data_IF_509016459246
#
_entry.id   IF_509016459246
#
_cell.length_a   1.000
_cell.length_b   1.000
_cell.length_c   1.000
_cell.angle_alpha   90.00
_cell.angle_beta   90.00
_cell.angle_gamma   90.00
#
_symmetry.space_group_name_H-M   'P 1'
#
loop_
_entity.id
_entity.type
_entity.pdbx_description
1 polymer ?
#
# COMPACT_ATOMS: atom_id res chain seq x y z
N UNK A 1 -50.65 -29.95 -11.75
CA UNK A 1 -50.15 -29.94 -10.19
C UNK A 1 -49.18 -30.93 -10.14
N UNK A 2 -48.17 -30.42 -8.81
CA UNK A 2 -47.58 -29.67 -8.17
C UNK A 2 -46.55 -29.21 -8.00
N UNK A 3 -45.88 -28.14 -7.64
CA UNK A 3 -44.26 -27.51 -7.69
C UNK A 3 -44.21 -28.14 -6.31
N UNK A 4 -43.19 -28.49 -5.89
CA UNK A 4 -42.33 -29.10 -5.11
C UNK A 4 -40.79 -28.86 -5.01
N UNK A 5 -40.68 -27.56 -5.57
CA UNK A 5 -38.86 -27.20 -4.72
C UNK A 5 -38.78 -27.24 -3.81
N UNK A 6 -38.59 -28.33 -3.33
CA UNK A 6 -38.00 -28.81 -1.78
C UNK A 6 -36.50 -27.94 -1.11
N UNK A 7 -36.77 -27.15 -0.85
CA UNK A 7 -35.84 -25.59 0.21
C UNK A 7 -35.04 -27.01 1.07
N UNK A 8 -34.34 -27.36 0.55
CA UNK A 8 -33.05 -28.07 1.65
C UNK A 8 -32.11 -27.24 2.20
N UNK A 9 -32.97 -26.24 3.07
CA UNK A 9 -32.11 -25.45 4.25
C UNK A 9 -31.64 -26.97 5.48
N UNK A 10 -30.81 -27.18 5.43
CA UNK A 10 -29.72 -27.49 6.63
C UNK A 10 -28.32 -28.10 5.83
N UNK A 11 -27.47 -27.11 6.11
CA UNK A 11 -26.50 -26.64 7.32
C UNK A 11 -25.22 -27.87 7.07
N UNK A 12 -24.11 -27.41 7.16
CA UNK A 12 -22.93 -27.89 7.33
C UNK A 12 -22.48 -27.85 5.69
N UNK A 13 -21.49 -27.21 5.31
CA UNK A 13 -20.52 -27.30 5.84
C UNK A 13 -19.93 -25.64 5.17
N UNK A 14 -20.32 -24.81 6.49
CA UNK A 14 -19.35 -23.93 6.62
C UNK A 14 -17.99 -23.96 6.82
N UNK A 15 -17.17 -24.15 5.74
CA UNK A 15 -16.16 -24.04 5.92
C UNK A 15 -15.66 -22.32 6.28
N UNK A 16 -16.11 -22.16 7.53
CA UNK A 16 -15.65 -20.76 8.34
C UNK A 16 -13.61 -20.86 8.29
N UNK A 17 -13.36 -20.28 7.59
CA UNK A 17 -12.04 -19.33 7.50
C UNK A 17 -12.12 -18.26 6.31
N UNK A 18 -13.55 -17.89 5.52
CA UNK A 18 -13.63 -16.64 4.92
C UNK A 18 -13.61 -15.67 5.99
N UNK A 19 -11.99 -15.11 6.51
CA UNK A 19 -11.88 -14.07 7.25
C UNK A 19 -12.87 -12.44 6.31
N UNK A 20 -13.85 -12.19 7.01
CA UNK A 20 -14.68 -11.32 6.10
C UNK A 20 -13.87 -10.20 5.46
N UNK A 21 -13.49 -10.14 4.81
CA UNK A 21 -12.37 -9.01 4.18
C UNK A 21 -13.29 -7.48 4.29
N UNK A 22 -12.36 -6.80 4.38
CA UNK A 22 -12.66 -5.61 4.83
C UNK A 22 -12.93 -4.88 3.43
N UNK A 23 -13.80 -4.03 3.80
CA UNK A 23 -14.73 -3.09 2.89
C UNK A 23 -13.25 -2.56 2.04
N UNK A 24 -12.06 -2.06 2.46
CA UNK A 24 -11.11 -1.21 1.93
C UNK A 24 -10.45 -1.98 1.41
N UNK A 25 -10.25 -3.50 1.49
CA UNK A 25 -9.47 -4.43 0.85
C UNK A 25 -10.04 -5.34 -0.22
N UNK A 26 -11.74 -4.77 -0.04
CA UNK A 26 -12.23 -5.27 -1.80
C UNK A 26 -12.18 -4.11 -2.70
N UNK A 27 -11.74 -3.00 -2.13
CA UNK A 27 -12.04 -1.47 -3.09
C UNK A 27 -10.24 -1.63 -3.41
N UNK A 28 -9.23 -1.91 -2.73
CA UNK A 28 -7.67 -2.70 -3.14
C UNK A 28 -8.07 -2.85 -3.86
N UNK A 29 -9.02 -4.44 -4.07
CA UNK A 29 -7.94 -5.50 -5.66
C UNK A 29 -9.31 -5.33 -6.27
N UNK A 30 -10.46 -4.09 -6.14
CA UNK A 30 -10.52 -3.69 -7.53
C UNK A 30 -10.12 -2.59 -8.45
N UNK A 31 -9.28 -1.77 -7.29
CA UNK A 31 -7.96 -1.01 -8.16
C UNK A 31 -6.84 -1.49 -8.51
N UNK A 32 -6.42 -2.89 -8.51
CA UNK A 32 -5.72 -3.50 -8.96
C UNK A 32 -6.15 -4.44 -10.05
N UNK A 33 -7.48 -3.95 -10.40
CA UNK A 33 -8.27 -4.92 -11.34
C UNK A 33 -8.24 -3.63 -12.77
N UNK A 34 -8.65 -2.47 -12.32
CA UNK A 34 -8.19 -1.27 -12.99
C UNK A 34 -6.66 -1.04 -13.56
N UNK A 35 -5.65 -1.26 -12.55
CA UNK A 35 -4.24 -0.83 -12.77
C UNK A 35 -3.83 -2.03 -13.97
N UNK A 36 -4.24 -3.70 -13.93
CA UNK A 36 -4.48 -4.59 -14.75
C UNK A 36 -4.93 -4.04 -16.14
N UNK A 37 -5.32 -3.46 -16.60
CA UNK A 37 -6.01 -2.42 -17.63
C UNK A 37 -5.73 -1.05 -18.24
N UNK A 38 -4.34 -0.46 -17.16
CA UNK A 38 -3.78 0.70 -17.40
C UNK A 38 -4.99 1.68 -17.38
N UNK A 39 -6.29 1.61 -16.63
CA UNK A 39 -7.14 2.37 -16.27
C UNK A 39 -6.40 3.11 -15.06
N UNK A 40 -5.71 3.76 -15.17
CA UNK A 40 -5.32 4.68 -13.75
C UNK A 40 -6.27 5.58 -13.22
N UNK A 41 -7.16 6.56 -13.77
CA UNK A 41 -7.87 7.36 -13.20
C UNK A 41 -8.55 6.18 -12.38
N UNK A 42 -9.55 5.53 -12.84
CA UNK A 42 -9.93 4.45 -11.76
C UNK A 42 -9.37 3.60 -10.98
N UNK A 43 -8.12 2.89 -11.14
CA UNK A 43 -7.48 2.97 -10.13
C UNK A 43 -7.18 3.90 -8.94
N UNK A 44 -6.78 4.85 -9.26
CA UNK A 44 -6.63 5.99 -8.56
C UNK A 44 -7.69 5.96 -7.12
N UNK A 45 -9.31 6.18 -7.65
CA UNK A 45 -10.37 6.38 -7.51
C UNK A 45 -10.37 5.34 -5.99
N UNK A 46 -10.50 3.88 -6.62
CA UNK A 46 -10.76 3.15 -5.79
C UNK A 46 -9.65 2.85 -4.86
N UNK A 47 -8.26 3.24 -4.73
CA UNK A 47 -7.39 3.43 -4.14
C UNK A 47 -7.13 4.27 -2.81
N UNK A 48 -7.72 5.34 -3.30
CA UNK A 48 -8.09 6.47 -2.47
C UNK A 48 -9.58 5.73 -1.71
N UNK A 49 -10.52 5.21 -2.10
CA UNK A 49 -11.44 5.14 -1.40
C UNK A 49 -11.29 3.73 -0.27
N UNK A 50 -10.61 2.68 -0.52
CA UNK A 50 -9.45 1.55 0.20
C UNK A 50 -8.61 2.28 1.23
N UNK A 51 -7.92 3.39 1.26
CA UNK A 51 -7.43 4.30 1.96
C UNK A 51 -8.07 5.34 2.62
N UNK A 52 -9.43 5.91 2.49
CA UNK A 52 -10.41 6.39 3.37
C UNK A 52 -11.02 5.51 4.21
N UNK A 53 -11.43 3.89 3.81
CA UNK A 53 -11.48 2.91 4.49
C UNK A 53 -10.05 2.41 5.43
N UNK A 54 -9.44 2.91 5.88
CA UNK A 54 -8.30 2.68 6.78
C UNK A 54 -7.50 1.51 5.84
N UNK A 55 -7.80 0.91 4.80
CA UNK A 55 -6.22 0.05 4.24
C UNK A 55 -5.81 0.77 3.49
N UNK A 56 -4.35 0.97 4.58
CA UNK A 56 -3.37 1.35 4.18
C UNK A 56 -2.47 1.44 2.94
N UNK A 57 -2.79 -0.10 2.50
CA UNK A 57 -2.08 -0.20 1.09
C UNK A 57 -2.33 0.44 -0.03
N UNK A 58 -3.79 1.11 0.28
CA UNK A 58 -4.98 2.08 -0.94
C UNK A 58 -3.77 3.32 -1.13
N UNK A 59 -3.57 3.58 0.68
CA UNK A 59 -2.90 5.19 0.47
C UNK A 59 -1.09 4.83 -0.31
N UNK A 60 -0.95 3.73 0.08
CA UNK A 60 0.65 3.85 -0.25
C UNK A 60 0.41 3.76 -2.35
N UNK A 61 -0.55 3.29 -2.46
CA UNK A 61 -0.61 3.48 -4.38
C UNK A 61 -0.90 4.61 -4.75
N UNK A 62 -1.67 5.67 -4.41
CA UNK A 62 -2.26 6.59 -4.42
C UNK A 62 -1.40 7.83 -5.75
N UNK A 63 -0.18 7.27 -4.79
CA UNK A 63 0.76 8.43 -5.65
C UNK A 63 1.85 7.84 -6.70
N UNK A 64 2.14 6.58 -6.79
CA UNK A 64 2.85 6.04 -8.34
C UNK A 64 1.90 5.99 -9.26
N UNK A 65 0.26 5.73 -8.48
CA UNK A 65 -0.56 5.98 -9.64
C UNK A 65 -1.32 6.75 -9.93
N UNK A 66 -0.93 8.01 -9.71
CA UNK A 66 -1.54 9.23 -10.20
C UNK A 66 -0.14 9.68 -10.52
N UNK A 67 0.67 9.30 -10.34
CA UNK A 67 2.02 9.86 -11.45
C UNK A 67 2.35 9.09 -12.54
N UNK A 68 0.91 8.53 -12.73
CA UNK A 68 0.92 8.05 -14.33
C UNK A 68 0.03 8.81 -15.46
N UNK A 69 -0.52 9.16 -14.77
CA UNK A 69 -1.38 10.45 -14.87
C UNK A 69 -1.47 11.96 -15.23
N UNK A 70 -0.71 12.52 -14.01
CA UNK A 70 0.22 13.74 -13.63
C UNK A 70 1.40 13.27 -12.80
N UNK A 71 2.32 13.44 -13.67
CA UNK A 71 4.08 12.99 -12.79
C UNK A 71 4.27 13.85 -11.77
N UNK A 72 3.84 15.42 -11.40
CA UNK A 72 3.81 16.62 -10.52
C UNK A 72 2.86 16.36 -9.39
N UNK A 73 1.67 15.41 -9.61
CA UNK A 73 0.56 15.36 -8.61
C UNK A 73 1.20 14.08 -7.97
N UNK A 74 1.50 13.02 -8.98
CA UNK A 74 1.92 11.19 -8.07
C UNK A 74 3.26 12.17 -7.22
N UNK A 75 3.80 12.39 -7.73
CA UNK A 75 4.78 12.44 -6.81
C UNK A 75 4.50 13.80 -5.27
N UNK A 76 4.04 14.51 -5.63
CA UNK A 76 3.48 15.55 -4.49
C UNK A 76 3.13 14.65 -3.66
N UNK A 77 1.82 13.86 -4.15
CA UNK A 77 1.57 12.61 -3.23
C UNK A 77 2.34 11.34 -2.66
N UNK A 78 2.89 11.29 -2.84
CA UNK A 78 4.43 10.30 -2.33
C UNK A 78 4.89 10.50 -1.49
N UNK A 79 5.56 11.90 -2.17
CA UNK A 79 6.30 13.09 -0.45
C UNK A 79 5.44 13.42 0.20
N UNK A 80 4.21 13.64 0.59
CA UNK A 80 3.41 14.07 1.85
C UNK A 80 3.06 12.82 2.04
N UNK A 81 2.61 11.73 1.81
CA UNK A 81 2.47 10.12 2.23
C UNK A 81 3.82 9.83 3.52
N UNK A 82 4.93 10.29 2.69
CA UNK A 82 6.59 9.80 3.62
C UNK A 82 6.41 10.35 4.79
N UNK A 83 6.15 11.92 4.39
CA UNK A 83 5.72 12.79 5.64
C UNK A 83 4.94 12.53 6.93
N UNK A 84 3.60 12.33 5.65
CA UNK A 84 2.93 11.89 7.41
C UNK A 84 3.06 10.94 8.19
N UNK A 85 3.64 9.72 7.51
CA UNK A 85 4.90 8.50 7.94
C UNK A 85 5.26 8.76 8.83
N UNK A 86 6.25 9.61 8.57
CA UNK A 86 7.59 10.23 9.06
C UNK A 86 7.31 10.79 10.57
N UNK A 87 6.16 11.89 10.73
CA UNK A 87 5.77 12.36 11.80
C UNK A 87 5.12 11.20 12.73
N UNK A 88 4.92 10.07 12.59
CA UNK A 88 4.03 9.42 13.58
C UNK A 88 5.03 8.78 14.40
N UNK A 89 4.74 8.90 15.78
CA UNK A 89 5.82 8.35 16.92
C UNK A 89 5.58 6.87 16.69
N UNK A 90 4.81 6.13 16.37
CA UNK A 90 4.28 4.50 16.48
C UNK A 90 5.31 3.86 15.75
N UNK A 91 5.71 2.88 16.47
CA UNK A 91 6.86 2.13 16.26
C UNK A 91 5.85 1.28 14.86
N UNK A 92 4.66 1.00 14.88
CA UNK A 92 4.08 0.20 13.74
C UNK A 92 4.22 1.53 12.36
N UNK A 93 4.06 2.69 13.16
CA UNK A 93 4.06 3.67 11.83
C UNK A 93 5.65 3.70 10.82
N UNK A 94 6.98 3.52 12.18
CA UNK A 94 7.86 3.48 11.67
C UNK A 94 8.65 2.00 10.70
N UNK A 95 8.02 0.92 11.24
CA UNK A 95 8.09 0.04 10.69
C UNK A 95 7.52 -0.25 9.02
N UNK A 96 6.19 0.77 9.04
CA UNK A 96 5.19 0.88 7.67
C UNK A 96 6.33 1.95 6.74
N UNK A 97 6.57 2.97 7.44
CA UNK A 97 7.25 4.25 6.67
C UNK A 97 8.72 3.39 6.00
N UNK A 98 9.08 2.58 6.47
CA UNK A 98 10.63 1.68 6.06
C UNK A 98 9.90 0.54 4.60
N UNK A 99 8.73 -0.24 5.12
CA UNK A 99 8.44 -0.94 3.77
C UNK A 99 8.01 0.22 2.43
N UNK A 100 7.27 1.47 2.82
CA UNK A 100 6.68 2.77 1.76
C UNK A 100 7.56 2.89 1.22
N UNK A 101 8.95 3.32 1.97
CA UNK A 101 9.90 4.07 1.24
C UNK A 101 11.30 3.20 0.04
N UNK A 102 11.01 1.45 0.14
CA UNK A 102 11.75 0.67 -0.12
C UNK A 102 10.85 0.75 -1.56
N UNK A 103 9.50 0.12 -1.31
CA UNK A 103 8.27 0.43 -2.33
C UNK A 103 8.55 1.59 -3.15
N UNK A 104 8.85 2.94 -3.06
CA UNK A 104 8.66 3.94 -4.01
C UNK A 104 10.17 4.24 -4.08
N UNK A 105 11.45 3.46 -4.09
CA UNK A 105 12.39 3.63 -4.51
C UNK A 105 12.64 2.67 -5.68
N UNK A 106 12.07 1.63 -5.62
CA UNK A 106 11.78 0.73 -6.37
C UNK A 106 10.89 1.00 -7.52
N UNK A 107 9.72 1.32 -7.18
CA UNK A 107 8.94 1.60 -8.40
C UNK A 107 9.23 3.03 -9.14
N UNK A 108 9.49 3.99 -8.57
CA UNK A 108 10.35 5.12 -9.81
C UNK A 108 11.11 4.85 -10.25
N UNK A 109 12.04 3.98 -9.83
CA UNK A 109 13.05 3.64 -10.36
C UNK A 109 12.34 2.64 -11.64
N UNK A 110 11.55 1.52 -11.54
CA UNK A 110 10.82 1.11 -12.73
C UNK A 110 10.07 2.33 -13.87
N UNK A 111 9.67 3.19 -12.77
CA UNK A 111 8.89 4.18 -13.98
C UNK A 111 9.97 5.60 -14.62
N UNK A 112 11.16 5.01 -14.65
CA UNK A 112 12.25 6.07 -14.94
C UNK A 112 12.28 7.20 -14.45
N UNK A 113 12.22 7.52 -13.31
CA UNK A 113 11.86 8.94 -12.42
C UNK A 113 13.37 8.65 -10.83
N UNK A 114 14.57 8.21 -11.50
CA UNK A 114 15.62 8.04 -10.84
C UNK A 114 16.08 9.38 -10.10
N UNK A 115 15.44 10.49 -10.26
CA UNK A 115 15.71 11.05 -9.48
C UNK A 115 14.69 11.59 -7.98
N UNK A 116 13.21 10.88 -8.29
CA UNK A 116 12.82 10.54 -7.46
C UNK A 116 12.60 9.37 -6.46
N UNK A 117 13.31 8.49 -7.22
CA UNK A 117 13.67 7.57 -6.55
C UNK A 117 15.15 7.22 -5.54
N UNK A 118 15.69 8.59 -6.12
CA UNK A 118 17.11 8.70 -5.09
C UNK A 118 16.55 9.80 -4.28
N UNK A 119 15.51 10.51 -3.93
CA UNK A 119 14.85 11.23 -3.45
C UNK A 119 14.36 10.64 -1.70
N UNK A 120 13.78 9.12 -2.48
CA UNK A 120 13.39 8.27 -1.45
C UNK A 120 14.31 7.24 -0.84
N UNK A 121 15.56 7.08 -1.51
CA UNK A 121 16.83 6.64 -0.98
C UNK A 121 17.46 7.59 -0.06
N UNK A 122 17.52 8.72 -0.27
CA UNK A 122 18.52 9.70 0.47
C UNK A 122 17.34 9.63 2.31
N UNK A 123 15.92 10.00 2.14
CA UNK A 123 15.12 9.68 3.13
C UNK A 123 15.17 8.55 3.73
N UNK A 124 15.13 7.59 3.14
CA UNK A 124 15.37 6.03 3.94
C UNK A 124 17.02 6.01 4.57
N UNK A 125 18.21 6.28 4.13
CA UNK A 125 19.28 5.90 4.65
C UNK A 125 19.45 7.52 5.74
N UNK A 126 18.67 7.89 5.65
CA UNK A 126 18.93 9.30 7.04
C UNK A 126 17.89 8.57 8.01
N UNK A 127 17.00 7.76 8.42
CA UNK A 127 16.03 7.14 9.20
C UNK A 127 16.34 5.59 9.45
N UNK A 128 17.15 5.27 8.51
CA UNK A 128 17.18 3.62 8.70
C UNK A 128 18.29 2.89 8.83
N UNK A 129 19.55 3.95 7.71
CA UNK A 129 20.77 2.41 7.35
C UNK A 129 21.90 2.76 8.49
N UNK A 130 21.46 3.36 9.71
CA UNK A 130 22.00 3.69 10.84
C UNK A 130 21.82 2.21 12.13
N UNK A 131 20.41 1.99 12.20
CA UNK A 131 19.44 0.89 12.56
C UNK A 131 20.06 -0.48 11.98
N UNK A 132 20.35 -0.50 10.43
CA UNK A 132 20.50 -1.78 9.97
C UNK A 132 22.06 -1.60 10.14
N UNK A 133 23.26 -1.16 10.38
CA UNK A 133 24.40 -1.10 10.24
C UNK A 133 24.83 -2.05 12.41
N UNK A 134 24.11 -0.67 12.97
CA UNK A 134 23.82 -2.01 14.23
C UNK A 134 23.07 -2.90 14.57
N UNK A 135 22.23 -3.38 13.51
CA UNK A 135 21.59 -4.87 13.86
C UNK A 135 22.91 -5.78 13.44
N UNK A 136 23.82 -5.54 12.33
CA UNK A 136 24.56 -6.31 11.66
C UNK A 136 25.82 -6.60 12.32
N UNK A 137 26.14 -5.51 13.19
CA UNK A 137 27.39 -4.84 13.43
C UNK A 137 27.14 -4.21 14.92
N UNK A 138 26.38 -5.47 15.70
CA UNK A 138 26.43 -4.89 16.99
C UNK A 138 27.65 -5.01 17.41
N UNK A 139 28.02 -3.00 18.13
CA UNK A 139 29.06 -2.86 18.93
C UNK A 139 28.88 -3.42 19.99
N UNK A 140 29.00 -4.70 20.97
CA UNK A 140 29.31 -5.01 21.94
C UNK A 140 30.13 -4.34 22.82
N UNK A 141 29.28 -3.19 22.98
CA UNK A 141 29.41 -1.93 24.03
C UNK A 141 29.24 -2.54 25.06
N UNK A 142 30.86 -2.78 26.23
CA UNK A 142 30.90 -2.64 27.47
C UNK A 142 30.39 -1.73 28.24
#
# INVERSE_FOLDING_TARGET
MKIFVAICFFILLFNITSKALSNGEVLYNQAIEFLKKNDYKNAFIYFSIACYNNYIPGCDMMGPVEYQIDKNKGEQISKNWVKTLSKSKNQLASTHLKQVLKYYIDIYKQLNNKELSNYFQKTYNKLFLHIEIEKINPHNGK
#
